data_IF_482049062051
#
_entry.id   IF_482049062051
#
_cell.length_a   1.000
_cell.length_b   1.000
_cell.length_c   1.000
_cell.angle_alpha   90.00
_cell.angle_beta   90.00
_cell.angle_gamma   90.00
#
_symmetry.space_group_name_H-M   'P 1'
#
loop_
_entity.id
_entity.type
_entity.pdbx_description
1 polymer ?
#
# COMPACT_ATOMS: atom_id res chain seq x y z
N UNK A 1 -18.25 62.74 -25.30
CA UNK A 1 -18.40 61.96 -24.18
C UNK A 1 -17.99 60.60 -24.81
N UNK A 2 -17.44 60.06 -24.67
CA UNK A 2 -16.02 59.45 -25.27
C UNK A 2 -15.52 57.60 -25.26
N UNK A 3 -15.22 57.11 -26.75
CA UNK A 3 -15.02 55.89 -27.29
C UNK A 3 -14.26 55.18 -26.10
N UNK A 4 -13.83 55.88 -25.15
CA UNK A 4 -12.84 54.90 -23.93
C UNK A 4 -13.05 54.33 -22.73
N UNK A 5 -14.37 54.42 -22.22
CA UNK A 5 -15.32 53.64 -21.70
C UNK A 5 -15.52 52.15 -21.51
N UNK A 6 -16.04 51.89 -23.23
CA UNK A 6 -16.38 50.98 -23.35
C UNK A 6 -15.40 49.81 -23.46
N UNK A 7 -14.08 49.86 -23.83
CA UNK A 7 -12.97 49.17 -24.07
C UNK A 7 -12.77 48.25 -21.98
N UNK A 8 -12.40 49.04 -21.30
CA UNK A 8 -12.56 48.50 -20.44
C UNK A 8 -13.07 47.56 -19.85
N UNK A 9 -14.37 48.02 -19.64
CA UNK A 9 -15.11 46.57 -19.43
C UNK A 9 -15.76 44.94 -20.55
N UNK A 10 -15.40 45.40 -21.54
CA UNK A 10 -14.94 44.29 -22.01
C UNK A 10 -13.54 43.49 -21.90
N UNK A 11 -12.66 43.79 -21.37
CA UNK A 11 -11.29 43.77 -20.98
C UNK A 11 -11.44 42.73 -19.93
N UNK A 12 -12.03 43.52 -18.59
CA UNK A 12 -11.79 42.82 -17.61
C UNK A 12 -13.18 42.13 -17.76
N UNK A 13 -14.03 41.49 -18.41
CA UNK A 13 -14.93 40.35 -18.50
C UNK A 13 -14.52 39.07 -19.29
N UNK A 14 -13.33 39.24 -20.00
CA UNK A 14 -12.56 38.68 -20.48
C UNK A 14 -11.58 37.80 -19.99
N UNK A 15 -11.10 38.68 -18.90
CA UNK A 15 -9.74 38.50 -17.80
C UNK A 15 -10.64 37.27 -17.02
N UNK A 16 -12.05 37.56 -16.50
CA UNK A 16 -12.33 37.20 -15.43
C UNK A 16 -13.59 35.90 -16.05
N UNK A 17 -13.73 35.75 -17.26
CA UNK A 17 -13.87 34.49 -17.91
C UNK A 17 -12.66 33.43 -18.46
N UNK A 18 -11.31 34.07 -18.45
CA UNK A 18 -10.53 33.31 -18.44
C UNK A 18 -9.85 33.01 -17.02
N UNK A 19 -10.36 33.69 -16.10
CA UNK A 19 -9.64 33.17 -14.71
C UNK A 19 -11.05 32.14 -14.28
N UNK A 20 -12.54 32.12 -14.56
CA UNK A 20 -13.03 31.51 -14.55
C UNK A 20 -13.05 30.04 -15.07
N UNK A 21 -12.41 29.94 -16.54
CA UNK A 21 -12.46 28.70 -17.03
C UNK A 21 -10.83 28.10 -16.81
N UNK A 22 -9.92 29.08 -16.16
CA UNK A 22 -8.68 28.05 -15.69
C UNK A 22 -8.97 27.77 -14.25
N UNK A 23 -9.96 28.34 -13.26
CA UNK A 23 -10.01 28.00 -11.50
C UNK A 23 -10.90 26.62 -12.40
N UNK A 24 -11.92 26.20 -13.47
CA UNK A 24 -12.94 25.11 -13.75
C UNK A 24 -11.42 23.87 -14.32
N UNK A 25 -10.81 24.08 -14.92
CA UNK A 25 -9.92 23.70 -15.17
C UNK A 25 -9.06 23.01 -14.61
N UNK A 26 -8.59 23.46 -13.31
CA UNK A 26 -7.96 23.09 -12.18
C UNK A 26 -9.22 22.51 -11.52
N UNK A 27 -10.16 22.78 -11.09
CA UNK A 27 -11.47 21.82 -10.31
C UNK A 27 -11.62 20.60 -11.42
N UNK A 28 -11.47 20.21 -12.22
CA UNK A 28 -12.03 19.54 -12.94
C UNK A 28 -11.05 17.83 -12.96
N UNK A 29 -9.81 17.85 -12.82
CA UNK A 29 -8.99 16.71 -12.88
C UNK A 29 -8.97 15.95 -11.50
N UNK A 30 -10.33 15.52 -10.73
CA UNK A 30 -10.48 14.46 -10.28
C UNK A 30 -11.40 13.95 -10.84
N UNK A 31 -11.06 13.15 -12.20
CA UNK A 31 -11.48 11.87 -13.30
C UNK A 31 -11.87 10.58 -11.97
N UNK A 32 -12.94 10.79 -11.87
CA UNK A 32 -13.52 9.86 -11.23
C UNK A 32 -13.36 8.49 -11.55
N UNK A 33 -12.39 7.73 -11.48
CA UNK A 33 -11.69 6.45 -11.73
C UNK A 33 -12.62 5.35 -11.83
N UNK A 34 -13.29 4.91 -13.10
CA UNK A 34 -14.66 4.45 -13.36
C UNK A 34 -14.11 2.58 -13.00
N UNK A 35 -15.32 1.64 -12.72
CA UNK A 35 -15.25 0.06 -12.66
C UNK A 35 -14.08 -0.12 -14.01
N UNK A 36 -14.26 0.37 -15.27
CA UNK A 36 -13.54 -0.05 -16.06
C UNK A 36 -11.49 -0.03 -15.93
N UNK A 37 -11.41 1.43 -15.68
CA UNK A 37 -10.26 1.42 -14.88
C UNK A 37 -9.46 0.39 -14.17
N UNK A 38 -9.79 0.07 -13.20
CA UNK A 38 -9.82 -1.13 -12.35
C UNK A 38 -9.93 -2.99 -12.95
N UNK A 39 -11.16 -2.98 -13.97
CA UNK A 39 -10.83 -3.96 -14.46
C UNK A 39 -9.46 -3.82 -15.58
N UNK A 40 -9.37 -3.13 -16.55
CA UNK A 40 -8.71 -2.66 -17.22
C UNK A 40 -7.21 -3.26 -16.81
N UNK A 41 -6.70 -2.75 -15.05
CA UNK A 41 -5.97 -2.99 -14.48
C UNK A 41 -5.67 -4.00 -14.49
N UNK A 42 -6.55 -4.93 -13.61
CA UNK A 42 -6.61 -6.32 -13.27
C UNK A 42 -6.69 -7.20 -14.39
N UNK A 43 -6.83 -7.53 -15.93
CA UNK A 43 -7.25 -7.96 -16.60
C UNK A 43 -5.67 -7.91 -17.31
N UNK A 44 -4.77 -7.30 -16.81
CA UNK A 44 -3.16 -6.73 -17.49
C UNK A 44 -2.60 -7.32 -16.25
N UNK A 45 -3.03 -7.31 -15.03
CA UNK A 45 -1.87 -7.42 -13.73
C UNK A 45 -2.91 -8.24 -13.08
N UNK A 46 -3.42 -9.99 -12.56
CA UNK A 46 -4.36 -10.36 -12.29
C UNK A 46 -4.21 -10.12 -10.47
N UNK A 47 -2.91 -10.04 -10.19
CA UNK A 47 -2.30 -10.17 -8.88
C UNK A 47 -2.57 -8.67 -8.24
N UNK A 48 -3.04 -7.69 -9.13
CA UNK A 48 -3.38 -6.48 -8.57
C UNK A 48 -5.12 -6.46 -7.87
N UNK A 49 -5.45 -7.52 -8.10
CA UNK A 49 -7.29 -8.40 -7.66
C UNK A 49 -6.65 -8.60 -5.93
N UNK A 50 -5.59 -8.98 -5.95
CA UNK A 50 -5.28 -9.48 -4.49
C UNK A 50 -5.09 -9.06 -3.11
N UNK A 51 -5.59 -7.43 -3.92
CA UNK A 51 -4.98 -6.41 -2.31
C UNK A 51 -3.45 -6.80 -1.93
N UNK A 52 -3.39 -7.81 -0.69
CA UNK A 52 -2.05 -7.44 0.18
C UNK A 52 -1.58 -8.49 -0.68
N UNK A 53 -1.57 -8.86 -1.60
CA UNK A 53 -1.18 -9.93 -2.89
C UNK A 53 -0.37 -9.14 -4.06
N UNK A 54 -0.25 -8.18 -3.87
CA UNK A 54 0.12 -7.35 -5.31
C UNK A 54 1.23 -7.13 -5.86
N UNK A 55 2.15 -7.37 -6.25
CA UNK A 55 3.36 -7.78 -6.93
C UNK A 55 4.11 -6.39 -6.49
N UNK A 56 4.93 -5.37 -5.91
CA UNK A 56 5.55 -4.71 -6.33
C UNK A 56 6.40 -4.55 -8.11
N UNK A 57 5.88 -3.22 -8.85
CA UNK A 57 6.12 -3.08 -9.61
C UNK A 57 7.35 -3.12 -10.12
N UNK A 58 8.12 -4.64 -11.49
CA UNK A 58 9.35 -4.50 -11.71
C UNK A 58 10.09 -3.32 -12.32
N UNK A 59 8.95 -2.37 -13.06
CA UNK A 59 10.56 -1.54 -13.23
C UNK A 59 9.33 -0.35 -12.77
N UNK A 60 10.20 0.94 -11.71
CA UNK A 60 9.55 1.81 -11.50
C UNK A 60 10.22 2.90 -12.63
N UNK A 61 9.91 3.96 -13.41
CA UNK A 61 10.58 4.74 -14.28
C UNK A 61 9.69 5.90 -14.00
N UNK A 62 10.12 7.03 -13.47
CA UNK A 62 9.15 8.07 -13.16
C UNK A 62 10.28 9.00 -13.17
N UNK A 63 9.55 10.24 -13.59
CA UNK A 63 10.70 11.35 -13.53
C UNK A 63 9.84 12.18 -12.37
N UNK A 64 10.97 12.88 -11.67
CA UNK A 64 11.09 13.43 -10.64
C UNK A 64 11.01 14.88 -10.59
N UNK A 65 9.94 15.70 -9.92
CA UNK A 65 10.17 16.87 -10.40
C UNK A 65 11.70 17.69 -9.23
N UNK A 66 12.50 18.33 -10.33
CA UNK A 66 13.70 19.09 -9.81
C UNK A 66 13.42 19.70 -8.26
N UNK A 67 14.01 20.18 -7.45
CA UNK A 67 14.27 20.75 -6.25
C UNK A 67 14.21 22.38 -6.79
N UNK A 68 13.74 22.79 -5.32
CA UNK A 68 14.04 24.36 -5.97
C UNK A 68 15.22 24.95 -5.78
N UNK A 69 15.79 25.99 -6.51
CA UNK A 69 17.06 26.28 -6.25
C UNK A 69 17.88 26.29 -5.21
N UNK A 70 19.15 25.81 -5.33
CA UNK A 70 20.02 25.73 -4.47
C UNK A 70 19.85 24.54 -3.69
N UNK A 71 17.84 24.20 -3.27
CA UNK A 71 18.58 22.58 -2.13
C UNK A 71 18.53 21.42 -2.99
N UNK A 72 19.02 20.97 -2.09
CA UNK A 72 19.82 19.21 -2.70
C UNK A 72 19.33 17.98 -1.18
N UNK A 73 18.70 16.94 -1.71
CA UNK A 73 18.76 16.32 -0.42
C UNK A 73 19.79 15.74 -0.17
N UNK A 74 19.43 15.46 1.22
CA UNK A 74 20.67 15.06 2.49
C UNK A 74 20.11 14.51 3.64
N UNK A 75 18.85 13.88 3.60
CA UNK A 75 18.56 12.74 4.92
C UNK A 75 17.06 11.92 4.13
N UNK A 76 17.34 10.98 3.86
CA UNK A 76 15.78 9.76 3.85
C UNK A 76 15.59 9.36 5.00
N UNK A 77 14.07 9.86 5.38
CA UNK A 77 13.76 8.65 6.11
C UNK A 77 12.35 7.72 5.60
N UNK A 78 12.52 6.45 5.90
CA UNK A 78 11.88 5.64 5.36
C UNK A 78 10.83 4.47 6.40
N UNK A 79 10.03 3.68 5.90
CA UNK A 79 9.07 3.23 6.40
C UNK A 79 8.42 2.20 5.27
N UNK A 80 8.64 0.46 5.61
CA UNK A 80 8.54 -0.17 3.99
C UNK A 80 7.77 -1.46 4.67
N UNK A 81 7.08 -2.12 3.70
CA UNK A 81 6.24 -3.19 4.19
C UNK A 81 7.41 -4.15 3.64
N UNK A 82 7.43 -5.94 4.66
CA UNK A 82 8.44 -6.87 4.18
C UNK A 82 8.43 -6.99 2.72
N UNK A 83 8.71 -7.75 2.03
CA UNK A 83 8.79 -8.15 0.45
C UNK A 83 7.82 -9.31 0.24
N UNK A 84 7.37 -9.98 -1.22
CA UNK A 84 6.47 -11.02 -1.31
C UNK A 84 7.20 -12.33 -0.44
N UNK A 85 6.06 -13.04 0.33
CA UNK A 85 5.80 -14.26 1.19
C UNK A 85 5.11 -14.95 0.97
N UNK A 86 5.04 -16.44 1.32
CA UNK A 86 4.30 -16.92 1.51
C UNK A 86 2.98 -16.72 2.15
N UNK A 87 1.78 -17.51 2.18
CA UNK A 87 0.38 -16.97 3.02
C UNK A 87 0.72 -17.73 3.99
N UNK A 88 0.18 -16.50 5.23
CA UNK A 88 0.55 -16.39 6.24
C UNK A 88 0.49 -17.43 7.43
N UNK A 89 -0.52 -18.44 7.12
CA UNK A 89 -1.46 -19.20 7.74
C UNK A 89 -1.98 -20.20 7.15
N UNK A 90 -2.11 -21.49 7.84
CA UNK A 90 -2.16 -22.96 7.16
C UNK A 90 -3.21 -22.58 6.46
N UNK A 91 -4.81 -22.42 7.37
CA UNK A 91 -6.13 -21.88 6.97
C UNK A 91 -6.20 -21.54 5.37
N UNK A 92 -5.43 -20.76 4.65
CA UNK A 92 -4.90 -20.32 3.73
C UNK A 92 -5.00 -21.20 2.54
N UNK A 93 -4.22 -22.06 2.92
CA UNK A 93 -4.07 -23.40 2.13
C UNK A 93 -4.99 -24.64 2.18
N UNK A 94 -5.17 -24.96 3.48
CA UNK A 94 -6.22 -25.98 3.74
C UNK A 94 -7.83 -25.68 3.31
N UNK A 95 -8.30 -24.27 3.58
CA UNK A 95 -9.40 -24.68 2.80
C UNK A 95 -9.80 -25.06 1.90
N UNK A 96 -9.39 -24.34 0.57
CA UNK A 96 -9.62 -25.04 -0.93
C UNK A 96 -8.77 -26.04 -1.22
N UNK A 97 -7.55 -26.34 -0.65
CA UNK A 97 -6.96 -27.37 -0.43
C UNK A 97 -8.02 -28.85 -0.50
N UNK A 98 -8.59 -29.01 0.85
CA UNK A 98 -9.34 -29.59 1.61
C UNK A 98 -10.64 -30.10 1.18
N UNK A 99 -11.14 -28.68 0.52
CA UNK A 99 -12.48 -29.24 -0.11
C UNK A 99 -12.17 -29.66 -1.57
N UNK A 100 -10.98 -29.18 -2.12
CA UNK A 100 -11.20 -30.15 -3.88
C UNK A 100 -10.95 -31.40 -3.13
N UNK A 101 -10.47 -31.84 -2.43
CA UNK A 101 -9.79 -33.40 -1.72
C UNK A 101 -11.02 -34.11 -1.43
N UNK A 102 -11.88 -33.27 -0.66
CA UNK A 102 -13.34 -33.98 -0.24
C UNK A 102 -14.09 -34.19 -1.35
N UNK A 103 -14.38 -33.12 -2.57
CA UNK A 103 -15.26 -33.25 -3.79
C UNK A 103 -14.78 -34.82 -4.59
N UNK A 104 -13.37 -34.79 -4.64
CA UNK A 104 -12.24 -35.91 -5.27
C UNK A 104 -12.66 -36.98 -4.66
N UNK A 105 -12.25 -37.49 -3.68
CA UNK A 105 -13.04 -38.63 -2.68
C UNK A 105 -14.30 -39.08 -3.40
N UNK A 106 -14.91 -37.94 -3.86
CA UNK A 106 -17.05 -38.59 -3.78
C UNK A 106 -17.00 -38.46 -5.61
N UNK A 107 -15.64 -38.53 -6.58
CA UNK A 107 -15.75 -38.41 -8.09
C UNK A 107 -16.89 -37.14 -8.28
N UNK A 108 -16.59 -36.21 -7.88
CA UNK A 108 -17.45 -34.60 -7.91
C UNK A 108 -16.73 -33.87 -8.51
N UNK A 109 -15.54 -34.13 -9.27
CA UNK A 109 -14.79 -33.39 -9.59
C UNK A 109 -15.19 -33.51 -11.00
N UNK A 110 -14.82 -32.54 -11.91
CA UNK A 110 -14.89 -31.74 -13.50
C UNK A 110 -13.56 -32.30 -14.09
N UNK A 111 -13.16 -32.36 -15.28
CA UNK A 111 -12.03 -32.15 -15.82
C UNK A 111 -11.14 -31.00 -15.48
N UNK A 112 -11.77 -30.21 -15.14
CA UNK A 112 -11.11 -29.04 -15.06
C UNK A 112 -10.87 -28.61 -13.22
N UNK A 113 -11.81 -29.25 -12.36
CA UNK A 113 -11.56 -29.43 -10.82
C UNK A 113 -9.99 -30.44 -10.80
N UNK A 114 -10.19 -31.49 -11.38
CA UNK A 114 -8.91 -32.69 -11.32
C UNK A 114 -7.56 -31.70 -11.54
N UNK A 115 -7.65 -30.93 -12.60
CA UNK A 115 -6.38 -30.00 -13.30
C UNK A 115 -5.90 -28.97 -11.90
N UNK A 116 -7.19 -28.60 -11.26
CA UNK A 116 -6.84 -27.36 -10.10
C UNK A 116 -6.34 -28.24 -8.80
N UNK A 117 -6.81 -29.07 -8.76
CA UNK A 117 -6.16 -30.04 -7.61
C UNK A 117 -5.02 -30.47 -7.48
N UNK A 118 -4.48 -30.96 -8.72
CA UNK A 118 -3.41 -31.38 -9.37
C UNK A 118 -2.23 -30.23 -8.84
N UNK A 119 -2.66 -29.21 -9.59
CA UNK A 119 -1.85 -27.66 -9.44
C UNK A 119 -1.74 -27.48 -7.77
N UNK A 120 -2.77 -27.29 -7.40
CA UNK A 120 -2.87 -27.16 -5.72
C UNK A 120 -1.90 -28.20 -5.09
N UNK A 121 -1.68 -29.35 -5.28
CA UNK A 121 -0.78 -30.22 -4.57
C UNK A 121 0.83 -29.78 -4.81
N UNK A 122 1.19 -29.23 -5.96
CA UNK A 122 2.58 -28.70 -6.12
C UNK A 122 2.73 -27.16 -5.01
N UNK A 123 1.56 -26.53 -5.14
CA UNK A 123 1.68 -25.72 -4.20
C UNK A 123 1.76 -25.78 -2.72
N UNK A 124 0.80 -27.07 -2.36
CA UNK A 124 1.00 -27.57 -1.14
C UNK A 124 2.46 -27.92 -0.54
N UNK A 125 3.41 -29.43 -1.68
CA UNK A 125 4.35 -28.85 -1.28
C UNK A 125 5.19 -28.19 -1.05
N UNK A 126 4.94 -27.13 -1.83
CA UNK A 126 6.38 -25.73 -2.19
C UNK A 126 6.25 -25.39 -0.72
N UNK A 127 4.78 -25.08 -0.26
CA UNK A 127 4.64 -23.92 1.02
C UNK A 127 4.77 -24.36 1.90
N UNK A 128 4.86 -25.95 2.36
CA UNK A 128 5.28 -27.04 3.61
C UNK A 128 5.83 -26.22 4.59
N UNK A 129 5.39 -26.18 5.46
CA UNK A 129 6.58 -25.38 6.79
C UNK A 129 7.01 -24.28 6.66
N UNK A 130 6.68 -22.91 5.42
CA UNK A 130 7.21 -22.03 4.68
C UNK A 130 6.04 -20.92 5.02
N UNK A 131 5.21 -20.83 6.04
CA UNK A 131 3.84 -20.21 6.43
C UNK A 131 4.81 -18.79 6.78
N UNK A 132 4.22 -17.77 5.87
CA UNK A 132 4.60 -16.59 6.00
C UNK A 132 6.28 -16.16 6.37
N UNK A 133 7.04 -16.85 5.51
CA UNK A 133 8.09 -16.82 5.09
C UNK A 133 8.20 -16.01 3.67
N UNK A 134 9.22 -15.07 3.68
CA UNK A 134 9.75 -14.59 2.48
C UNK A 134 10.58 -15.55 1.60
N UNK A 135 9.67 -14.76 0.18
CA UNK A 135 10.18 -15.36 -0.69
C UNK A 135 11.36 -14.68 -1.86
N UNK A 136 11.86 -15.65 -2.49
CA UNK A 136 13.32 -14.75 -3.44
C UNK A 136 12.51 -13.76 -4.09
N UNK A 137 11.66 -13.92 -4.51
CA UNK A 137 10.95 -12.31 -5.04
C UNK A 137 10.97 -11.27 -4.38
N UNK A 138 10.68 -11.83 -3.18
CA UNK A 138 10.67 -10.55 -1.96
C UNK A 138 12.10 -9.96 -1.29
N UNK A 139 12.87 -11.40 -1.71
CA UNK A 139 14.45 -10.63 -1.19
C UNK A 139 14.84 -9.92 -2.21
N UNK A 140 14.53 -10.29 -3.70
CA UNK A 140 15.12 -8.96 -5.16
C UNK A 140 14.43 -7.57 -4.90
N UNK A 141 12.62 -7.81 -4.68
CA UNK A 141 12.17 -6.79 -4.64
C UNK A 141 12.61 -5.61 -3.28
N UNK A 142 13.12 -6.02 -2.47
CA UNK A 142 14.50 -5.08 -1.46
C UNK A 142 15.44 -4.75 -2.04
N UNK A 143 16.20 -5.52 -2.42
CA UNK A 143 17.32 -5.14 -3.38
C UNK A 143 17.15 -3.98 -4.63
N UNK A 144 16.12 -4.26 -5.39
CA UNK A 144 15.77 -3.37 -6.33
C UNK A 144 15.67 -1.85 -5.68
N UNK A 145 14.39 -1.97 -4.92
CA UNK A 145 14.11 -0.76 -3.84
C UNK A 145 15.29 -0.31 -3.35
N UNK A 146 16.25 -0.84 -2.85
CA UNK A 146 17.75 0.06 -2.28
C UNK A 146 18.33 0.58 -3.25
N UNK A 147 18.51 -0.43 -4.55
CA UNK A 147 19.43 0.14 -5.83
C UNK A 147 18.98 1.25 -6.06
N UNK A 148 17.37 1.63 -6.32
CA UNK A 148 16.95 2.54 -7.12
C UNK A 148 17.11 3.60 -6.08
N UNK A 149 17.28 3.75 -4.53
CA UNK A 149 17.41 4.52 -3.27
C UNK A 149 18.37 5.08 -3.66
N UNK A 150 19.66 4.40 -4.17
CA UNK A 150 20.91 4.63 -4.38
C UNK A 150 21.23 5.87 -5.58
N UNK A 151 20.68 5.22 -6.55
CA UNK A 151 20.66 5.86 -7.99
C UNK A 151 19.92 7.21 -8.17
N UNK A 152 18.84 7.53 -7.22
CA UNK A 152 17.99 8.63 -6.88
C UNK A 152 18.69 9.64 -5.89
N UNK A 153 19.02 9.24 -5.54
CA UNK A 153 19.77 9.91 -3.85
C UNK A 153 20.75 9.81 -3.30
N UNK A 154 21.91 9.71 -5.21
CA UNK A 154 23.60 9.72 -4.46
C UNK A 154 24.08 10.74 -3.48
N UNK A 155 23.67 11.75 -3.46
CA UNK A 155 24.05 12.88 -2.55
C UNK A 155 23.86 12.29 -1.17
N UNK A 156 22.67 11.20 -0.72
CA UNK A 156 22.61 10.83 0.56
C UNK A 156 22.95 9.93 1.16
N UNK A 157 23.20 8.82 -0.34
CA UNK A 157 23.73 7.30 0.08
C UNK A 157 25.51 7.20 -0.86
N UNK A 158 26.16 8.74 -1.22
CA UNK A 158 26.94 8.63 -1.53
C UNK A 158 28.43 8.26 -1.08
N UNK A 159 29.67 7.99 -1.26
CA UNK A 159 30.38 8.28 0.08
C UNK A 159 30.48 7.48 1.86
N UNK A 160 30.99 8.16 2.34
CA UNK A 160 31.15 7.93 3.72
C UNK A 160 30.05 8.39 4.23
N UNK A 161 29.04 7.78 4.80
CA UNK A 161 27.38 8.34 5.37
C UNK A 161 26.70 7.07 5.94
N UNK A 162 25.87 7.31 6.79
CA UNK A 162 25.53 6.02 7.80
C UNK A 162 24.05 6.01 7.18
N UNK A 163 23.69 4.89 7.76
CA UNK A 163 22.73 3.98 7.54
C UNK A 163 22.15 3.49 8.94
N UNK A 164 20.62 3.96 9.50
CA UNK A 164 20.42 2.94 10.28
C UNK A 164 18.91 2.46 9.86
N UNK A 165 18.89 1.23 9.95
CA UNK A 165 18.35 0.16 10.00
C UNK A 165 17.29 -0.36 10.88
N UNK A 166 16.09 -0.57 10.84
CA UNK A 166 15.03 -0.87 12.00
C UNK A 166 14.38 -1.84 11.41
N UNK A 167 13.90 -2.82 12.25
CA UNK A 167 12.82 -4.36 11.49
C UNK A 167 11.72 -4.54 12.71
N UNK A 168 10.77 -4.74 12.58
CA UNK A 168 9.82 -5.27 13.06
C UNK A 168 11.12 -6.78 13.80
N UNK A 169 10.23 -7.79 14.82
CA UNK A 169 11.03 -9.19 15.24
C UNK A 169 10.35 -10.24 14.65
N UNK A 170 9.54 -9.69 13.24
CA UNK A 170 9.31 -11.09 12.75
C UNK A 170 10.17 -11.03 11.66
N UNK A 171 10.68 -12.20 11.29
CA UNK A 171 11.41 -12.99 10.51
C UNK A 171 11.80 -12.45 8.90
N UNK A 172 10.58 -12.46 8.07
CA UNK A 172 10.55 -11.63 7.09
C UNK A 172 10.89 -10.59 6.94
N UNK A 173 10.36 -9.46 7.70
CA UNK A 173 10.82 -8.26 7.88
C UNK A 173 12.43 -7.92 8.08
N UNK A 174 13.07 -8.66 9.10
CA UNK A 174 14.26 -8.56 9.28
C UNK A 174 15.01 -9.24 7.79
N UNK A 175 14.48 -10.46 7.42
CA UNK A 175 14.96 -10.77 5.99
C UNK A 175 15.17 -10.04 4.89
N UNK A 176 13.78 -9.05 5.02
CA UNK A 176 13.82 -7.75 3.77
C UNK A 176 14.75 -6.49 4.23
N UNK A 177 14.76 -6.64 5.69
CA UNK A 177 15.77 -4.72 5.88
C UNK A 177 17.14 -5.80 5.57
N UNK A 178 17.57 -7.30 5.82
CA UNK A 178 19.09 -7.65 5.52
C UNK A 178 19.11 -7.42 3.98
N UNK A 179 17.88 -7.69 3.06
CA UNK A 179 18.40 -8.09 1.49
C UNK A 179 18.59 -6.52 1.32
N UNK A 180 17.97 -5.38 1.46
CA UNK A 180 18.22 -4.02 1.40
C UNK A 180 19.84 -3.62 1.60
N UNK A 181 19.74 -3.77 3.17
CA UNK A 181 21.52 -3.63 3.24
C UNK A 181 22.33 -3.69 2.63
N UNK A 182 22.46 -5.36 2.18
CA UNK A 182 23.35 -6.45 1.42
C UNK A 182 23.36 -5.67 0.67
N UNK A 183 22.37 -5.02 -0.55
CA UNK A 183 22.56 -4.54 -1.99
C UNK A 183 23.11 -2.83 -1.42
N UNK A 184 22.86 -2.13 -0.41
CA UNK A 184 23.20 -0.85 -0.01
C UNK A 184 25.12 -1.08 0.19
N UNK A 185 25.64 -1.94 0.66
CA UNK A 185 26.49 -2.48 0.86
C UNK A 185 27.50 -2.50 -0.38
N UNK A 186 27.03 -3.39 -0.88
CA UNK A 186 27.46 -4.05 -2.61
C UNK A 186 27.59 -2.48 -3.35
N UNK A 187 26.84 -1.84 -3.30
CA UNK A 187 26.82 -0.53 -4.03
C UNK A 187 27.66 0.17 -3.46
N UNK A 188 28.17 0.44 -2.27
CA UNK A 188 28.57 1.21 -1.60
C UNK A 188 29.62 0.98 -0.34
N UNK A 189 30.44 0.44 -0.24
CA UNK A 189 31.23 -0.37 0.97
C UNK A 189 31.39 0.77 1.94
N UNK A 190 31.21 1.99 1.90
CA UNK A 190 31.90 3.02 2.52
C UNK A 190 30.59 3.90 3.64
N UNK A 191 29.24 2.62 3.33
CA UNK A 191 28.02 3.20 4.00
C UNK A 191 28.34 2.50 5.46
N UNK A 192 28.16 3.14 6.66
CA UNK A 192 28.05 2.85 8.16
C UNK A 192 26.83 2.11 8.64
N UNK A 193 26.59 0.93 8.00
CA UNK A 193 25.47 0.54 8.69
C UNK A 193 25.01 0.11 10.06
N UNK A 194 24.48 0.30 10.68
CA UNK A 194 23.31 -0.27 11.73
C UNK A 194 21.89 -0.93 11.43
N UNK A 195 22.06 -1.81 11.87
CA UNK A 195 21.04 -2.98 12.07
C UNK A 195 20.44 -3.13 13.43
N UNK A 196 18.72 -3.04 13.60
CA UNK A 196 18.59 -3.51 14.86
C UNK A 196 16.96 -4.31 15.22
N UNK A 197 16.15 -5.43 15.16
CA UNK A 197 15.43 -5.39 15.25
C UNK A 197 15.04 -5.78 16.79
N UNK A 198 14.41 -5.21 17.44
CA UNK A 198 14.20 -5.12 18.82
C UNK A 198 12.09 -4.97 19.20
N UNK A 199 12.38 -5.66 20.83
CA UNK A 199 11.48 -5.62 21.49
C UNK A 199 10.47 -3.90 21.40
N UNK A 200 12.00 -3.26 22.21
CA UNK A 200 11.71 -1.59 22.57
C UNK A 200 10.93 -1.30 21.43
N UNK A 201 11.63 -1.20 20.25
CA UNK A 201 10.89 -0.60 19.09
C UNK A 201 9.94 -0.69 18.64
N UNK A 202 9.33 -1.82 18.82
CA UNK A 202 7.79 -2.63 18.60
C UNK A 202 6.61 -1.52 19.15
N UNK A 203 7.27 -0.88 20.20
CA UNK A 203 6.48 0.17 20.51
C UNK A 203 5.38 1.41 19.59
N UNK A 204 6.41 1.68 18.26
CA UNK A 204 5.98 2.26 17.34
C UNK A 204 6.02 1.85 16.08
N UNK A 205 7.28 0.52 15.78
CA UNK A 205 7.50 -0.23 14.56
C UNK A 205 6.23 -0.73 14.37
N UNK A 206 5.50 -1.53 14.97
CA UNK A 206 4.24 -2.21 14.89
C UNK A 206 3.60 -1.96 16.10
N UNK A 207 2.95 -1.03 16.62
CA UNK A 207 2.21 -0.48 17.88
C UNK A 207 0.51 -1.64 17.54
N UNK A 208 0.46 -2.29 18.60
CA UNK A 208 -0.72 -2.86 19.01
C UNK A 208 -1.32 -2.02 19.65
N UNK A 209 -2.86 -1.10 19.01
CA UNK A 209 -3.62 -0.16 19.90
C UNK A 209 -5.10 -1.40 19.56
N UNK A 210 -4.89 -2.29 21.03
CA UNK A 210 -6.18 -2.88 21.12
C UNK A 210 -7.74 -1.97 21.49
N UNK A 211 -7.87 -1.00 21.81
CA UNK A 211 -9.32 -0.28 21.75
C UNK A 211 -9.51 0.34 20.07
N UNK A 212 -8.45 0.60 19.25
CA UNK A 212 -8.75 0.50 17.81
C UNK A 212 -9.21 -0.39 17.19
N UNK A 213 -8.27 -1.93 17.36
CA UNK A 213 -8.72 -2.72 17.00
C UNK A 213 -10.07 -3.53 17.14
N UNK A 214 -10.08 -2.88 18.45
CA UNK A 214 -12.12 -3.94 19.15
C UNK A 214 -12.82 -3.18 18.01
N UNK A 215 -12.95 -1.60 17.44
CA UNK A 215 -13.37 -0.84 16.98
C UNK A 215 -13.25 -1.04 15.25
N UNK A 216 -12.48 -1.90 15.30
CA UNK A 216 -12.16 -2.52 13.69
C UNK A 216 -13.62 -2.89 12.82
N UNK A 217 -14.60 -3.82 13.31
CA UNK A 217 -15.55 -4.03 12.83
C UNK A 217 -16.91 -3.79 13.71
N UNK A 218 -17.12 -2.71 13.88
CA UNK A 218 -18.65 -2.55 14.85
C UNK A 218 -19.63 -3.17 13.84
N UNK A 219 -20.77 -2.72 14.96
CA UNK A 219 -22.16 -3.83 14.03
C UNK A 219 -22.72 -3.49 12.80
N UNK A 220 -22.41 -1.47 12.75
CA UNK A 220 -22.47 -1.06 11.58
C UNK A 220 -21.89 -1.11 10.52
N UNK A 221 -20.57 -1.10 10.92
CA UNK A 221 -19.78 -1.38 9.42
C UNK A 221 -20.01 -2.96 9.04
N UNK A 222 -19.89 -4.11 9.96
CA UNK A 222 -20.05 -5.28 9.71
C UNK A 222 -21.83 -5.37 8.85
N UNK A 223 -22.69 -5.01 8.85
CA UNK A 223 -23.97 -4.70 8.50
C UNK A 223 -24.06 -4.00 7.26
N UNK A 224 -22.85 -3.18 6.74
CA UNK A 224 -22.91 -2.41 5.83
C UNK A 224 -22.12 -3.42 4.65
N UNK A 225 -20.84 -4.32 5.46
CA UNK A 225 -20.22 -4.98 4.66
C UNK A 225 -20.56 -6.39 4.34
N UNK A 226 -21.81 -7.07 5.14
CA UNK A 226 -22.45 -8.28 4.67
C UNK A 226 -23.55 -7.61 3.69
N UNK A 227 -24.01 -6.17 3.31
CA UNK A 227 -24.75 -5.77 2.56
C UNK A 227 -24.19 -5.72 1.48
N UNK A 228 -22.79 -5.27 1.35
CA UNK A 228 -21.90 -5.30 0.07
C UNK A 228 -21.56 -5.88 -0.76
N UNK A 229 -20.88 -7.30 0.24
CA UNK A 229 -21.04 -8.29 -0.49
C UNK A 229 -21.70 -9.43 -0.96
N UNK A 230 -22.81 -9.43 -0.35
CA UNK A 230 -23.94 -10.06 -1.01
C UNK A 230 -24.48 -9.54 -2.09
N UNK A 231 -24.14 -8.65 -2.39
CA UNK A 231 -24.21 -8.04 -3.70
C UNK A 231 -22.75 -8.30 -4.95
N UNK A 232 -22.01 -8.61 -3.90
CA UNK A 232 -21.02 -9.34 -5.04
C UNK A 232 -19.97 -10.82 -5.30
N UNK A 233 -20.64 -11.40 -4.26
CA UNK A 233 -20.49 -12.72 -3.39
C UNK A 233 -21.18 -13.75 -4.83
N UNK A 234 -20.70 -14.97 -4.58
CA UNK A 234 -21.31 -16.22 -5.36
C UNK A 234 -20.62 -15.74 -6.74
N UNK A 235 -19.86 -16.84 -7.13
CA UNK A 235 -19.42 -17.55 -8.36
C UNK A 235 -19.60 -19.03 -8.51
N UNK A 236 -21.46 -18.73 -9.28
CA UNK A 236 -21.76 -19.98 -9.71
C UNK A 236 -21.07 -20.89 -11.05
N UNK A 237 -20.39 -19.98 -11.51
CA UNK A 237 -19.38 -20.49 -13.13
C UNK A 237 -18.79 -20.87 -12.77
N UNK A 238 -17.82 -20.89 -11.07
CA UNK A 238 -16.95 -21.07 -11.25
C UNK A 238 -16.96 -22.50 -10.52
N UNK A 239 -18.06 -22.33 -9.78
CA UNK A 239 -18.56 -24.07 -9.11
C UNK A 239 -18.89 -24.84 -10.06
N UNK A 240 -19.86 -24.49 -11.04
CA UNK A 240 -19.71 -25.61 -12.48
C UNK A 240 -18.99 -25.90 -13.27
N UNK A 241 -17.32 -24.98 -13.11
CA UNK A 241 -16.19 -24.84 -13.85
C UNK A 241 -15.73 -26.15 -13.18
N UNK A 242 -15.72 -26.57 -11.66
CA UNK A 242 -15.15 -27.29 -10.77
C UNK A 242 -15.34 -28.91 -10.36
N UNK A 243 -16.98 -28.29 -10.03
CA UNK A 243 -17.42 -29.16 -9.59
C UNK A 243 -18.85 -29.74 -10.42
N UNK A 244 -18.92 -31.32 -10.41
CA UNK A 244 -19.84 -31.85 -11.12
C UNK A 244 -21.47 -31.57 -10.20
N UNK A 245 -21.62 -31.78 -9.09
CA UNK A 245 -22.38 -31.32 -8.26
C UNK A 245 -21.99 -29.47 -7.42
N UNK A 246 -22.35 -28.77 -8.15
CA UNK A 246 -21.84 -27.61 -7.28
C UNK A 246 -22.17 -26.61 -5.75
N UNK A 247 -23.39 -27.45 -5.75
CA UNK A 247 -23.50 -27.53 -3.96
C UNK A 247 -22.65 -28.24 -3.07
N UNK A 248 -21.69 -29.10 -3.68
CA UNK A 248 -21.20 -29.59 -2.50
C UNK A 248 -20.26 -28.88 -1.62
N UNK A 249 -19.89 -27.60 -1.86
CA UNK A 249 -19.17 -27.13 -1.76
C UNK A 249 -19.45 -26.17 -0.64
N UNK A 250 -21.19 -26.03 -0.39
CA UNK A 250 -21.85 -25.69 0.86
C UNK A 250 -21.99 -26.10 2.00
N UNK A 251 -21.72 -27.37 1.20
CA UNK A 251 -21.82 -28.73 2.42
C UNK A 251 -20.80 -28.91 3.43
N UNK A 252 -19.75 -28.14 3.07
CA UNK A 252 -18.38 -28.07 3.73
C UNK A 252 -17.68 -26.45 4.14
N UNK A 253 -18.15 -25.78 3.22
CA UNK A 253 -17.32 -24.74 3.45
C UNK A 253 -18.01 -23.93 2.81
N UNK A 254 -18.22 -22.10 3.23
CA UNK A 254 -18.87 -21.33 2.67
C UNK A 254 -18.86 -21.33 1.78
N UNK A 255 -19.33 -20.66 0.08
CA UNK A 255 -18.89 -20.39 -1.08
C UNK A 255 -17.77 -19.44 -1.21
N UNK A 256 -18.43 -18.19 -0.51
CA UNK A 256 -17.26 -16.96 -0.56
C UNK A 256 -15.92 -17.11 -0.12
N UNK A 257 -15.99 -17.91 0.93
CA UNK A 257 -14.65 -18.42 1.71
C UNK A 257 -13.73 -19.38 0.69
N UNK A 258 -14.32 -20.22 0.31
CA UNK A 258 -14.00 -21.37 -0.53
C UNK A 258 -13.04 -20.25 -2.06
N UNK A 259 -14.00 -19.12 -3.01
CA UNK A 259 -13.80 -18.53 -3.66
C UNK A 259 -12.80 -17.56 -3.38
N UNK A 260 -12.56 -16.84 -2.31
CA UNK A 260 -11.31 -15.91 -1.73
C UNK A 260 -10.41 -16.61 -1.29
N UNK A 261 -10.17 -18.38 -0.76
CA UNK A 261 -8.79 -18.87 -0.88
C UNK A 261 -8.25 -19.20 -1.74
N UNK A 262 -8.91 -19.57 -2.39
CA UNK A 262 -8.45 -19.94 -3.84
C UNK A 262 -8.24 -19.42 -4.83
N UNK A 263 -8.67 -18.01 -5.07
CA UNK A 263 -8.13 -16.99 -5.53
C UNK A 263 -6.86 -16.53 -4.96
N UNK A 264 -6.45 -16.58 -3.31
CA UNK A 264 -5.50 -16.20 -3.25
C UNK A 264 -4.49 -16.79 -3.33
N UNK A 265 -4.17 -18.53 -3.19
CA UNK A 265 -3.79 -19.77 -3.65
C UNK A 265 -2.88 -19.36 -5.02
N UNK A 266 -3.98 -18.38 -6.05
CA UNK A 266 -3.89 -18.65 -7.09
C UNK A 266 -3.14 -16.91 -7.45
N UNK A 267 -3.58 -16.51 -6.83
CA UNK A 267 -2.54 -15.40 -6.93
C UNK A 267 -1.11 -15.17 -6.19
N UNK A 268 -1.33 -15.75 -5.51
CA UNK A 268 0.00 -16.04 -4.31
C UNK A 268 1.42 -16.80 -5.08
N UNK A 269 0.71 -17.93 -6.45
CA UNK A 269 2.28 -18.43 -6.66
C UNK A 269 2.93 -17.70 -8.08
N UNK A 270 2.40 -16.89 -7.97
CA UNK A 270 2.65 -15.22 -8.46
C UNK A 270 4.74 -14.57 -8.03
N UNK A 271 3.99 -15.33 -6.93
CA UNK A 271 5.29 -14.50 -6.00
C UNK A 271 6.60 -15.79 -5.60
N UNK A 272 6.48 -16.97 -6.20
CA UNK A 272 7.31 -18.11 -6.57
C UNK A 272 7.79 -18.63 -7.22
N UNK A 273 8.28 -19.36 -7.45
CA UNK A 273 9.23 -19.66 -8.36
C UNK A 273 8.38 -20.93 -9.17
N UNK A 274 6.93 -21.26 -8.81
CA UNK A 274 5.64 -22.16 -9.55
C UNK A 274 4.77 -21.06 -10.41
N UNK A 275 5.15 -20.10 -10.57
CA UNK A 275 4.41 -18.98 -11.37
C UNK A 275 4.45 -19.24 -12.63
N UNK A 276 5.58 -20.28 -13.13
CA UNK A 276 5.58 -20.69 -14.38
C UNK A 276 4.92 -22.36 -14.98
N UNK A 277 5.02 -22.66 -13.76
CA UNK A 277 3.97 -23.88 -13.91
C UNK A 277 2.72 -24.47 -13.60
N UNK A 278 2.11 -23.23 -12.81
CA UNK A 278 0.69 -23.23 -12.66
C UNK A 278 0.19 -22.29 -13.05
N UNK A 279 -1.21 -22.75 -13.46
CA UNK A 279 -2.03 -21.25 -14.18
C UNK A 279 -3.47 -21.49 -13.18
N UNK A 280 -3.57 -21.58 -11.55
CA UNK A 280 -4.78 -21.32 -10.83
C UNK A 280 -5.69 -20.05 -10.94
N UNK A 281 -4.68 -18.92 -11.56
CA UNK A 281 -5.35 -17.86 -11.82
C UNK A 281 -6.17 -17.72 -13.42
N UNK A 282 -6.07 -18.52 -14.08
CA UNK A 282 -7.18 -19.14 -15.72
C UNK A 282 -8.01 -18.65 -15.63
N UNK A 283 -8.48 -19.69 -14.39
CA UNK A 283 -9.71 -20.35 -14.02
C UNK A 283 -10.88 -19.10 -13.78
N UNK A 284 -10.29 -17.76 -13.73
CA UNK A 284 -11.04 -16.94 -13.23
C UNK A 284 -11.40 -15.93 -14.33
N UNK A 285 -12.40 -15.37 -14.66
CA UNK A 285 -12.44 -13.81 -15.48
C UNK A 285 -12.27 -12.78 -14.77
N UNK A 286 -11.64 -12.19 -15.45
CA UNK A 286 -11.31 -10.60 -14.70
C UNK A 286 -12.46 -9.98 -14.20
N UNK A 287 -14.07 -10.15 -14.52
CA UNK A 287 -14.84 -9.68 -13.79
C UNK A 287 -14.91 -10.54 -12.21
N UNK A 288 -14.88 -11.39 -12.37
CA UNK A 288 -14.93 -12.51 -11.05
C UNK A 288 -14.07 -11.81 -9.90
N UNK A 289 -12.30 -11.82 -10.68
CA UNK A 289 -11.28 -11.00 -10.11
C UNK A 289 -11.57 -9.76 -9.71
N UNK A 290 -12.28 -8.87 -10.27
CA UNK A 290 -12.42 -7.44 -9.85
C UNK A 290 -13.70 -7.85 -8.90
N UNK A 291 -14.89 -8.18 -8.82
CA UNK A 291 -15.75 -8.21 -7.60
C UNK A 291 -15.39 -8.74 -6.13
N UNK A 292 -14.31 -9.88 -6.39
CA UNK A 292 -13.49 -10.00 -5.69
C UNK A 292 -13.08 -9.26 -4.84
N UNK A 293 -11.79 -8.49 -5.67
CA UNK A 293 -11.30 -7.13 -5.35
C UNK A 293 -11.85 -6.04 -4.96
N UNK A 294 -13.13 -6.08 -5.13
CA UNK A 294 -13.84 -5.05 -4.57
C UNK A 294 -14.50 -5.22 -3.29
N UNK A 295 -14.79 -6.37 -3.01
CA UNK A 295 -15.00 -6.97 -1.16
C UNK A 295 -13.75 -7.04 -0.24
N UNK A 296 -12.50 -7.15 -1.02
CA UNK A 296 -11.58 -7.45 0.09
C UNK A 296 -10.76 -5.34 0.00
N UNK A 297 -11.19 -4.92 -1.09
CA UNK A 297 -10.81 -3.18 -1.01
C UNK A 297 -11.63 -2.78 -0.11
N UNK A 298 -12.71 -3.20 0.16
CA UNK A 298 -13.61 -2.73 1.54
C UNK A 298 -13.10 -3.24 2.63
N UNK A 299 -12.91 -4.55 2.75
CA UNK A 299 -12.55 -4.85 4.31
C UNK A 299 -11.37 -3.73 4.60
N UNK A 300 -10.28 -3.83 4.29
CA UNK A 300 -9.53 -3.13 4.02
C UNK A 300 -9.51 -2.16 4.62
N UNK A 301 -10.27 -0.56 4.11
CA UNK A 301 -10.83 0.71 4.05
C UNK A 301 -11.82 0.50 5.32
N UNK A 302 -12.09 -0.53 5.82
CA UNK A 302 -13.21 -0.60 7.23
C UNK A 302 -12.15 -0.76 8.22
N UNK A 303 -11.01 -1.64 8.46
CA UNK A 303 -10.33 -2.57 8.84
C UNK A 303 -9.02 -0.91 8.97
N UNK A 304 -8.45 -0.21 8.38
CA UNK A 304 -7.08 0.60 8.43
C UNK A 304 -7.75 2.08 7.87
N UNK A 305 -8.36 2.34 6.96
CA UNK A 305 -8.78 3.02 6.63
C UNK A 305 -9.97 4.55 7.31
N UNK A 306 -9.94 6.12 6.82
CA UNK A 306 -10.60 6.83 7.84
C UNK A 306 -12.50 6.03 7.74
N UNK A 307 -12.76 5.24 7.84
CA UNK A 307 -14.31 4.47 7.82
C UNK A 307 -15.14 4.88 8.62
N UNK A 308 -15.88 5.89 8.52
CA UNK A 308 -17.31 6.29 9.19
C UNK A 308 -18.22 5.43 10.12
N UNK A 309 -18.30 4.23 9.40
CA UNK A 309 -18.83 3.29 9.99
C UNK A 309 -18.23 2.60 11.53
N UNK A 310 -17.24 3.08 11.31
CA UNK A 310 -16.31 2.58 12.72
C UNK A 310 -15.40 3.56 13.64
N UNK A 311 -16.24 4.97 13.02
CA UNK A 311 -15.69 6.41 13.88
C UNK A 311 -14.46 6.70 13.04
N UNK A 312 -14.12 6.63 11.96
CA UNK A 312 -13.30 7.14 11.51
C UNK A 312 -11.66 7.43 12.00
N UNK A 313 -11.52 6.39 12.73
CA UNK A 313 -10.24 6.13 14.15
C UNK A 313 -9.24 5.39 13.81
N UNK A 314 -9.25 4.32 12.75
CA UNK A 314 -8.43 3.73 12.60
C UNK A 314 -6.77 4.28 11.94
N UNK A 315 -6.97 5.06 11.44
CA UNK A 315 -5.53 5.63 11.07
C UNK A 315 -4.91 6.57 11.62
N UNK A 316 -5.25 6.62 13.10
CA UNK A 316 -4.58 6.90 14.29
C UNK A 316 -3.43 5.63 14.86
N UNK A 317 -3.86 3.94 14.61
CA UNK A 317 -3.39 3.30 15.42
C UNK A 317 -1.63 3.30 14.90
N UNK A 318 -1.45 4.57 14.06
CA UNK A 318 0.05 4.65 13.59
C UNK A 318 0.45 6.39 14.15
N UNK A 319 0.00 6.33 15.03
CA UNK A 319 0.26 8.05 15.67
C UNK A 319 1.44 7.79 16.48
N UNK A 320 1.89 6.59 17.30
CA UNK A 320 3.32 6.67 17.52
C UNK A 320 4.77 6.68 16.74
N UNK A 321 4.47 5.86 15.32
CA UNK A 321 4.85 5.90 14.45
C UNK A 321 5.60 7.09 13.64
N UNK A 322 4.45 7.90 13.64
CA UNK A 322 4.40 9.31 12.93
C UNK A 322 5.28 10.50 14.03
N UNK A 323 5.18 10.06 15.32
CA UNK A 323 5.82 11.05 15.92
C UNK A 323 6.87 10.50 16.27
N UNK A 324 7.44 9.07 16.03
CA UNK A 324 8.40 8.88 15.59
C UNK A 324 9.49 9.20 14.86
N UNK A 325 8.59 9.12 13.58
CA UNK A 325 9.37 9.68 11.75
C UNK A 325 9.78 11.53 12.63
N UNK A 326 8.68 12.12 13.04
CA UNK A 326 9.40 13.51 13.24
C UNK A 326 10.86 13.90 14.11
N UNK A 327 10.24 13.02 15.38
CA UNK A 327 11.01 13.44 16.19
C UNK A 327 12.66 12.93 15.86
N UNK A 328 12.55 11.37 14.95
CA UNK A 328 14.15 11.22 14.61
C UNK A 328 14.21 12.18 13.38
N UNK A 329 13.19 12.75 12.33
CA UNK A 329 14.11 13.71 11.59
C UNK A 329 14.10 14.85 12.14
N UNK A 330 13.87 15.68 13.19
CA UNK A 330 13.47 16.64 13.92
C UNK A 330 15.68 16.57 14.56
N UNK A 331 16.09 15.33 14.81
CA UNK A 331 17.52 14.99 15.54
C UNK A 331 18.48 15.23 14.59
N UNK A 332 17.91 14.63 12.85
CA UNK A 332 18.78 14.39 11.65
C UNK A 332 19.26 16.15 10.77
N UNK A 333 17.90 16.50 10.83
CA UNK A 333 18.37 17.72 10.13
C UNK A 333 19.01 19.09 10.58
N UNK A 334 19.18 18.28 11.96
CA UNK A 334 20.51 19.01 12.89
C UNK A 334 22.04 19.11 12.64
N UNK A 335 22.00 17.62 12.00
CA UNK A 335 23.45 16.67 11.71
C UNK A 335 24.00 17.49 10.46
N UNK A 336 25.19 17.68 10.22
CA UNK A 336 25.33 17.89 8.69
C UNK A 336 25.36 16.92 7.87
N UNK A 337 26.13 15.46 8.33
CA UNK A 337 25.30 14.56 7.19
C UNK A 337 24.60 13.59 8.04
N UNK A 338 23.40 13.49 8.05
CA UNK A 338 22.83 12.83 8.95
C UNK A 338 22.43 10.89 8.35
N UNK A 339 23.10 11.02 6.87
CA UNK A 339 22.59 9.85 6.31
C UNK A 339 21.06 9.14 6.35
N UNK A 340 20.55 7.99 6.52
CA UNK A 340 19.47 7.25 5.95
C UNK A 340 18.82 6.78 7.19
N UNK A 341 17.79 6.37 7.53
CA UNK A 341 16.86 6.06 8.55
C UNK A 341 15.68 4.60 7.64
N UNK A 342 16.15 3.79 8.21
CA UNK A 342 15.04 2.82 7.36
C UNK A 342 14.38 1.88 8.32
N UNK A 343 12.89 1.72 8.04
CA UNK A 343 12.10 0.69 8.72
C UNK A 343 11.23 -0.46 7.92
N UNK A 344 11.21 -0.71 8.86
CA UNK A 344 10.81 -2.65 7.90
C UNK A 344 9.82 -2.84 8.48
N UNK A 345 8.58 -3.04 7.84
CA UNK A 345 7.44 -3.57 8.75
C UNK A 345 6.48 -4.39 8.18
N UNK A 346 5.49 -3.61 7.88
CA UNK A 346 3.91 -4.41 7.55
C UNK A 346 3.06 -3.60 6.99
N UNK A 347 2.11 -4.05 5.79
CA UNK A 347 0.74 -3.49 5.37
C UNK A 347 -0.09 -3.06 6.53
N UNK A 348 -0.21 -3.48 7.50
CA UNK A 348 -1.05 -3.55 8.50
C UNK A 348 -1.16 -1.92 9.17
N UNK A 349 0.90 -1.58 9.28
CA UNK A 349 0.85 -0.38 9.28
C UNK A 349 1.14 0.78 8.54
N UNK A 350 1.54 0.09 7.11
CA UNK A 350 1.74 1.11 5.89
C UNK A 350 0.82 2.06 5.45
N UNK A 351 -0.69 1.20 5.48
CA UNK A 351 -2.00 1.59 4.93
C UNK A 351 -2.47 2.27 5.84
N UNK A 352 -2.62 2.01 7.22
CA UNK A 352 -3.30 3.27 8.12
C UNK A 352 -2.26 4.64 8.10
N UNK A 353 -1.09 3.95 7.93
CA UNK A 353 0.35 5.93 8.01
C UNK A 353 -0.05 6.42 6.94
N UNK A 354 -0.39 5.67 5.53
CA UNK A 354 -0.74 6.87 4.54
C UNK A 354 -2.08 7.32 4.80
N UNK A 355 -3.35 6.50 4.98
CA UNK A 355 -4.45 7.19 5.39
C UNK A 355 -4.11 8.54 6.36
N UNK A 356 -3.41 8.03 7.36
CA UNK A 356 -3.13 8.79 8.58
C UNK A 356 -2.32 10.70 8.10
N UNK A 357 -1.51 10.44 7.16
CA UNK A 357 -0.72 11.21 6.14
C UNK A 357 -1.71 12.11 5.27
N UNK A 358 -2.67 11.18 4.78
CA UNK A 358 -3.49 11.31 3.36
C UNK A 358 -3.11 11.84 2.79
N UNK A 359 -1.89 11.13 2.15
CA UNK A 359 -1.43 10.80 1.09
C UNK A 359 -2.17 10.68 -0.43
N UNK A 360 -2.12 11.72 -1.15
CA UNK A 360 -3.38 11.10 -2.29
C UNK A 360 -4.28 11.01 -1.99
N UNK A 361 -4.92 11.82 -1.44
CA UNK A 361 -6.61 11.41 -0.86
C UNK A 361 -6.82 10.28 0.04
N UNK A 362 -5.62 9.68 0.73
CA UNK A 362 -6.20 8.05 1.04
C UNK A 362 -6.83 8.28 2.97
N UNK A 363 -6.89 9.74 2.87
CA UNK A 363 -7.70 10.13 4.20
C UNK A 363 -9.25 10.05 4.12
N UNK A 364 -9.49 9.60 2.60
CA UNK A 364 -10.98 9.86 2.81
C UNK A 364 -11.60 9.23 3.87
N UNK A 365 -12.75 9.98 4.13
CA UNK A 365 -14.17 9.70 5.34
C UNK A 365 -15.21 9.86 4.58
N UNK A 366 -15.62 8.39 4.61
CA UNK A 366 -17.03 7.78 4.20
C UNK A 366 -17.91 6.92 4.67
N UNK A 367 -19.11 6.78 4.65
CA UNK A 367 -19.88 5.40 5.20
C UNK A 367 -20.44 4.55 4.10
N UNK A 368 -20.44 5.10 2.95
CA UNK A 368 -20.63 4.22 1.49
C UNK A 368 -19.51 3.57 0.94
N UNK A 369 -19.65 2.55 1.20
CA UNK A 369 -18.71 1.46 0.43
C UNK A 369 -18.70 1.58 -1.15
N UNK A 370 -19.43 1.85 -1.64
CA UNK A 370 -20.03 2.00 -2.83
C UNK A 370 -19.14 3.15 -3.55
N UNK A 371 -18.71 4.24 -2.84
CA UNK A 371 -17.92 5.12 -3.28
C UNK A 371 -16.34 5.32 -3.16
N UNK A 372 -15.72 4.34 -2.73
CA UNK A 372 -14.30 3.49 -2.31
C UNK A 372 -13.55 4.01 -4.09
N UNK A 373 -14.68 3.20 -4.77
CA UNK A 373 -13.97 3.59 -5.88
C UNK A 373 -13.85 4.37 -6.92
N UNK A 374 -14.93 4.90 -6.67
CA UNK A 374 -14.87 6.46 -7.57
C UNK A 374 -14.09 7.45 -6.98
N UNK A 375 -13.52 7.55 -5.94
CA UNK A 375 -12.75 8.59 -4.84
C UNK A 375 -11.33 8.05 -5.18
N UNK A 376 -11.62 6.85 -5.79
CA UNK A 376 -9.68 6.29 -5.79
C UNK A 376 -9.10 5.68 -5.13
N UNK A 377 -9.93 5.59 -3.83
CA UNK A 377 -9.20 4.64 -2.54
C UNK A 377 -9.02 2.90 -3.04
N UNK A 378 -8.38 2.63 -3.64
CA UNK A 378 -7.38 1.35 -3.76
C UNK A 378 -6.19 0.92 -3.06
N UNK A 379 -6.75 0.50 -1.87
CA UNK A 379 -5.72 -0.48 -1.22
C UNK A 379 -4.43 -0.94 -2.20
N UNK A 380 -5.08 -2.00 -3.25
CA UNK A 380 -4.09 -2.73 -4.19
C UNK A 380 -2.63 -1.41 -4.26
N UNK A 381 -2.82 -0.10 -4.62
CA UNK A 381 -2.18 0.81 -5.52
C UNK A 381 -1.45 1.41 -4.10
N UNK A 382 -1.60 0.97 -2.68
CA UNK A 382 -1.07 1.77 -1.46
C UNK A 382 0.11 0.39 -0.96
N UNK A 383 -0.36 -0.71 -0.96
CA UNK A 383 0.34 -1.66 -0.09
C UNK A 383 1.19 -2.70 -0.97
N UNK A 384 1.68 -2.66 -2.28
CA UNK A 384 1.99 -4.00 -2.50
C UNK A 384 3.40 -4.29 -1.79
N UNK A 385 3.48 -5.38 -2.13
CA UNK A 385 4.49 -6.11 -1.87
C UNK A 385 5.68 -5.51 -1.33
N UNK A 386 6.33 -4.90 -0.66
CA UNK A 386 7.57 -4.44 -0.80
C UNK A 386 7.65 -2.67 -0.28
N UNK A 387 5.78 -2.73 -0.53
CA UNK A 387 5.63 -0.83 -0.74
C UNK A 387 6.30 -0.32 0.56
N UNK A 388 6.29 1.25 -0.01
CA UNK A 388 6.99 2.00 1.03
C UNK A 388 6.65 3.34 1.31
N UNK A 389 6.82 4.12 2.00
CA UNK A 389 6.91 5.48 2.17
C UNK A 389 8.35 5.97 2.53
N UNK A 390 8.68 7.03 1.68
CA UNK A 390 9.96 7.72 1.80
C UNK A 390 9.73 9.16 2.09
N UNK A 391 10.06 9.57 3.10
CA UNK A 391 10.02 11.63 3.17
C UNK A 391 11.48 11.61 2.89
N UNK A 392 11.93 12.44 1.63
CA UNK A 392 13.09 12.91 1.16
C UNK A 392 13.34 13.97 1.70
N UNK A 393 14.62 14.68 2.38
CA UNK A 393 14.88 15.84 3.18
C UNK A 393 15.84 16.85 1.99
N UNK A 394 15.43 17.87 2.11
CA UNK A 394 16.19 19.14 1.22
C UNK A 394 16.82 19.87 2.03
N UNK A 395 17.61 20.54 1.58
CA UNK A 395 18.20 21.86 2.22
C UNK A 395 19.20 22.37 1.36
N UNK A 396 19.93 23.90 1.38
CA UNK A 396 20.91 24.22 0.39
C UNK A 396 21.76 23.91 1.24
N UNK A 397 22.42 23.90 2.44
CA UNK A 397 23.44 23.47 3.36
C UNK A 397 23.27 23.06 4.92
N UNK A 398 23.72 23.01 5.73
CA UNK A 398 23.69 22.60 7.12
C UNK A 398 22.82 23.60 8.34
N UNK A 399 22.95 24.48 7.55
CA UNK A 399 22.57 25.57 8.37
C UNK A 399 21.16 26.14 7.93
N UNK A 400 20.87 26.10 7.06
CA UNK A 400 19.63 25.96 6.22
C UNK A 400 18.64 25.68 7.25
N UNK A 401 17.65 26.63 7.90
CA UNK A 401 16.46 26.60 8.59
C UNK A 401 15.40 26.47 7.67
N UNK A 402 14.95 26.88 6.29
CA UNK A 402 14.15 26.68 5.34
C UNK A 402 14.52 24.99 4.81
N UNK A 403 14.25 23.74 5.57
CA UNK A 403 14.44 22.49 5.79
C UNK A 403 12.99 22.10 4.31
N UNK A 404 12.92 21.34 3.41
CA UNK A 404 11.87 20.68 2.48
C UNK A 404 12.36 19.35 3.12
N UNK A 405 10.70 19.17 2.32
CA UNK A 405 10.31 17.50 2.66
C UNK A 405 9.54 16.92 1.35
N UNK A 406 9.51 16.10 0.62
CA UNK A 406 9.22 15.72 -0.62
C UNK A 406 8.65 14.14 0.40
N UNK A 407 7.36 13.54 -0.10
CA UNK A 407 7.20 11.99 0.21
C UNK A 407 6.85 11.47 -1.39
N UNK A 408 7.60 10.46 -1.18
CA UNK A 408 6.94 9.16 -2.15
C UNK A 408 6.68 7.61 -1.58
N UNK A 409 4.96 7.62 -2.12
CA UNK A 409 4.41 5.91 -1.91
C UNK A 409 4.94 5.60 -3.45
N UNK A 410 5.57 4.26 -2.40
CA UNK A 410 6.23 2.87 -3.74
C UNK A 410 7.11 3.80 -4.61
N UNK A 411 7.73 4.93 -4.07
CA UNK A 411 8.50 5.46 -4.96
C UNK A 411 8.51 6.62 -6.42
N UNK A 412 6.94 6.58 -5.92
CA UNK A 412 6.17 7.88 -6.78
C UNK A 412 6.18 9.02 -6.28
N UNK A 413 6.00 9.89 -6.61
CA UNK A 413 6.07 11.14 -5.87
C UNK A 413 4.30 11.17 -5.63
N UNK A 414 4.44 11.94 -4.24
CA UNK A 414 2.98 12.03 -3.86
C UNK A 414 2.60 13.50 -3.28
N UNK A 415 1.08 13.85 -3.10
CA UNK A 415 0.44 14.86 -1.78
C UNK A 415 0.56 14.58 -0.91
N UNK A 416 0.37 15.76 -0.05
CA UNK A 416 -0.06 15.90 1.04
C UNK A 416 -1.44 17.10 1.68
N UNK A 417 -2.24 16.63 2.24
CA UNK A 417 -3.36 17.91 2.12
C UNK A 417 -2.62 18.70 3.39
N UNK A 418 -1.89 19.13 3.15
CA UNK A 418 -0.93 20.92 3.64
C UNK A 418 -0.94 21.90 2.30
N UNK A 419 -1.08 22.84 2.28
CA UNK A 419 -1.06 24.27 1.53
C UNK A 419 0.55 24.01 1.22
N UNK A 420 0.94 24.57 -0.04
CA UNK A 420 2.38 24.79 -0.46
C UNK A 420 2.25 25.57 -1.85
N UNK A 421 3.72 26.52 -2.28
CA UNK A 421 3.45 27.14 -3.01
C UNK A 421 4.68 26.28 -4.31
N UNK A 422 5.50 25.05 -3.74
CA UNK A 422 6.32 24.62 -4.20
C UNK A 422 5.92 22.94 -4.51
N UNK A 423 4.68 22.93 -4.67
CA UNK A 423 4.61 20.59 -4.83
C UNK A 423 5.26 20.48 -6.04
N UNK A 424 5.66 19.25 -5.53
CA UNK A 424 5.47 18.09 -4.33
C UNK A 424 6.63 18.58 -3.01
N UNK A 425 7.12 19.62 -3.06
CA UNK A 425 8.18 20.02 -1.89
C UNK A 425 7.05 20.99 -0.76
N UNK A 426 6.91 20.62 0.71
CA UNK A 426 6.69 20.92 1.68
C UNK A 426 7.53 21.18 2.36
N UNK A 427 7.41 22.29 3.56
CA UNK A 427 8.26 23.01 4.35
C UNK A 427 8.02 22.29 5.87
N UNK A 428 9.29 21.94 6.12
CA UNK A 428 9.33 20.88 6.99
C UNK A 428 8.66 21.22 8.58
N UNK A 429 8.60 22.47 8.27
CA UNK A 429 7.98 23.23 9.77
C UNK A 429 6.24 23.41 9.84
N UNK A 430 5.75 23.44 8.23
CA UNK A 430 4.29 23.05 8.10
C UNK A 430 4.11 21.53 8.23
N UNK A 431 4.67 20.76 7.67
CA UNK A 431 4.37 19.18 7.96
C UNK A 431 4.75 19.34 8.84
N UNK A 432 5.44 19.47 10.03
CA UNK A 432 5.47 19.26 11.49
C UNK A 432 4.54 19.84 12.22
N UNK A 433 3.80 20.55 12.34
CA UNK A 433 2.82 21.87 12.46
C UNK A 433 1.53 20.96 12.13
N UNK A 434 1.20 20.56 11.40
CA UNK A 434 0.05 20.33 10.72
C UNK A 434 -0.37 18.87 11.55
N UNK A 435 1.04 17.87 11.29
CA UNK A 435 0.64 16.30 11.47
C UNK A 435 0.14 16.66 13.38
N UNK A 436 1.46 17.44 14.12
CA UNK A 436 1.77 17.71 15.17
C UNK A 436 -0.29 17.77 15.99
N UNK A 437 -0.48 18.88 15.63
CA UNK A 437 -1.78 19.61 15.87
C UNK A 437 -3.16 18.59 15.51
N UNK A 438 -3.06 17.32 14.25
CA UNK A 438 -3.60 16.21 14.25
C UNK A 438 -3.59 15.56 15.05
N UNK A 439 -2.29 14.85 15.67
CA UNK A 439 -2.04 14.03 16.37
C UNK A 439 -1.99 14.31 18.21
N UNK A 440 -2.18 15.88 17.97
CA UNK A 440 -2.53 16.03 19.63
C UNK A 440 -4.17 16.69 19.96
N UNK A 441 -5.11 16.72 19.01
CA UNK A 441 -6.19 16.83 18.78
C UNK A 441 -6.79 15.58 18.98
N UNK A 442 -6.38 14.22 18.79
CA UNK A 442 -6.83 12.80 18.90
C UNK A 442 -6.45 12.75 20.06
N UNK A 443 -5.17 13.01 20.69
CA UNK A 443 -5.36 12.47 22.18
C UNK A 443 -5.95 12.93 22.84
N UNK A 444 -6.15 14.28 22.92
CA UNK A 444 -7.48 15.23 23.74
C UNK A 444 -8.52 14.63 23.87
N UNK A 445 -9.65 13.37 22.36
CA UNK A 445 -10.36 13.16 22.85
C UNK A 445 -10.84 11.94 23.23
N UNK A 446 -9.35 11.41 23.55
CA UNK A 446 -10.06 10.24 24.20
C UNK A 446 -9.32 10.41 25.70
#
# INVERSE_FOLDING_TARGET
MTMKQVTTKTTRRWALLRAAMLTLLFASCHLGVTAQEVMDIISKNPAYASCNYNLYPDSVTFQMTAPPKGKRPFYISHYGRHGSRYISNRKGYDIPYLMMLHADSLDELTPMGERVLEEMKLIMTDSENRWGELTSSGLEQHRRIARNMVERFPEVLGGKTTVTARSTIVTRCMMSMAAAMMELMQINPELQISMEASKSTMRYMNHQDKELKKSQMTPEAKKAYNKYTAKRGGNKRLMELLFLNPDIVDEVVDEQQFNYYLMKMGLFQLHTHLNKNTYLTDIFTTEELYRMWQIDNALWYIQHGACKLNGGRQPYSQRYLLRQIIADADSCIRLEKPGTQLRFGHETVLLPLVCLLGINGYDLETDNLDDLEKEGWWCSSVFPMGSNVQFIFYRSDWRDKDVLVKVLLNEKEATLPIRTNCAPYYRWSDFKRYYLKKLNLYDKRK
#
